data_IF_582091108839
#
_entry.id   IF_582091108839
#
_cell.length_a   1.000
_cell.length_b   1.000
_cell.length_c   1.000
_cell.angle_alpha   90.00
_cell.angle_beta   90.00
_cell.angle_gamma   90.00
#
_symmetry.space_group_name_H-M   'P 1'
#
loop_
_entity.id
_entity.type
_entity.pdbx_description
1 polymer ?
#
# COMPACT_ATOMS: atom_id res chain seq x y z
N UNK A 1 -44.98 6.43 -30.48
CA UNK A 1 -44.05 5.46 -29.59
C UNK A 1 -43.41 6.30 -28.98
N UNK A 2 -43.46 6.24 -27.64
CA UNK A 2 -42.65 6.99 -26.31
C UNK A 2 -41.44 6.53 -26.46
N UNK A 3 -40.16 7.49 -27.16
CA UNK A 3 -38.84 7.24 -26.72
C UNK A 3 -38.41 6.83 -25.66
N UNK A 4 -38.16 5.86 -26.05
CA UNK A 4 -36.56 5.52 -24.49
C UNK A 4 -36.38 7.08 -23.96
N UNK A 5 -36.42 7.99 -22.94
CA UNK A 5 -35.42 8.75 -22.20
C UNK A 5 -34.46 7.89 -21.78
N UNK A 6 -33.31 8.05 -22.75
CA UNK A 6 -31.92 7.40 -22.44
C UNK A 6 -31.51 7.47 -20.64
N UNK A 7 -31.73 6.50 -19.89
CA UNK A 7 -31.13 6.51 -18.65
C UNK A 7 -29.72 7.59 -18.38
N UNK A 8 -30.54 8.38 -17.66
CA UNK A 8 -29.55 9.45 -16.96
C UNK A 8 -28.85 8.92 -16.22
N UNK A 9 -27.12 9.26 -16.68
CA UNK A 9 -26.08 8.46 -15.49
C UNK A 9 -26.44 8.55 -14.38
N UNK A 10 -26.53 7.33 -13.95
CA UNK A 10 -26.75 6.74 -12.48
C UNK A 10 -25.83 7.31 -11.19
N UNK A 11 -24.85 7.81 -11.79
CA UNK A 11 -23.57 8.44 -11.30
C UNK A 11 -23.11 9.53 -11.54
N UNK A 12 -22.94 10.05 -10.32
CA UNK A 12 -22.92 11.34 -10.23
C UNK A 12 -21.63 12.07 -9.26
N UNK A 13 -22.03 12.61 -8.03
CA UNK A 13 -21.04 13.10 -6.89
C UNK A 13 -20.25 11.87 -6.34
N UNK A 14 -18.94 12.07 -6.78
CA UNK A 14 -18.00 11.05 -6.10
C UNK A 14 -18.18 10.08 -6.96
N UNK A 15 -18.63 9.94 -8.41
CA UNK A 15 -18.40 8.88 -9.26
C UNK A 15 -19.93 7.93 -8.48
N UNK A 16 -20.61 7.86 -7.61
CA UNK A 16 -21.34 7.19 -6.91
C UNK A 16 -22.57 6.78 -7.59
N UNK A 17 -23.48 6.34 -7.54
CA UNK A 17 -24.84 5.67 -8.05
C UNK A 17 -25.97 6.78 -7.14
N UNK A 18 -26.81 7.65 -7.85
CA UNK A 18 -27.53 8.09 -7.64
C UNK A 18 -28.98 7.44 -7.84
N UNK A 19 -29.42 7.73 -6.57
CA UNK A 19 -31.35 6.37 -6.51
C UNK A 19 -32.10 8.06 -6.83
N UNK A 20 -32.76 7.87 -8.37
CA UNK A 20 -33.70 8.62 -8.86
C UNK A 20 -35.19 8.93 -8.19
N UNK A 21 -35.44 7.81 -7.07
CA UNK A 21 -36.57 8.23 -6.72
C UNK A 21 -36.23 9.34 -5.33
N UNK A 22 -35.53 8.70 -4.66
CA UNK A 22 -35.03 10.16 -3.62
C UNK A 22 -34.06 10.74 -3.50
N UNK A 23 -33.62 10.92 -4.84
CA UNK A 23 -32.80 12.05 -5.35
C UNK A 23 -31.09 12.08 -4.35
N UNK A 24 -30.83 10.74 -3.28
CA UNK A 24 -29.47 10.64 -2.62
C UNK A 24 -28.78 9.40 -3.13
N UNK A 25 -27.42 9.91 -2.92
CA UNK A 25 -26.23 9.42 -2.94
C UNK A 25 -25.43 8.21 -2.79
N UNK A 26 -25.80 7.01 -3.24
CA UNK A 26 -25.65 6.02 -2.30
C UNK A 26 -23.70 5.39 -2.23
N UNK A 27 -23.00 5.36 -1.24
CA UNK A 27 -22.23 4.60 -0.90
C UNK A 27 -21.12 3.96 0.00
N UNK A 28 -22.80 2.96 0.28
CA UNK A 28 -21.94 1.85 0.40
C UNK A 28 -22.67 1.71 2.20
N UNK A 29 -22.05 2.07 2.92
CA UNK A 29 -22.24 2.39 4.59
C UNK A 29 -23.75 3.63 4.91
N UNK A 30 -23.55 4.19 4.28
CA UNK A 30 -24.39 6.10 4.19
C UNK A 30 -24.98 6.30 2.89
N UNK A 31 -26.20 6.67 3.06
CA UNK A 31 -26.88 7.83 2.03
C UNK A 31 -26.19 9.08 2.07
N UNK A 32 -25.76 10.22 1.36
CA UNK A 32 -25.36 11.53 1.13
C UNK A 32 -26.63 12.35 0.67
N UNK A 33 -26.82 13.55 0.98
CA UNK A 33 -28.04 14.18 0.58
C UNK A 33 -26.23 15.29 0.02
N UNK A 34 -26.92 15.52 -1.85
CA UNK A 34 -26.20 16.89 -2.57
C UNK A 34 -26.79 18.10 -1.51
N UNK A 35 -28.56 17.92 -1.90
CA UNK A 35 -28.76 19.48 -1.69
C UNK A 35 -28.87 19.76 0.23
N UNK A 36 -28.74 19.13 0.53
CA UNK A 36 -28.03 19.29 2.44
C UNK A 36 -26.56 19.41 2.59
N UNK A 37 -26.01 18.58 1.58
CA UNK A 37 -24.50 19.19 1.76
C UNK A 37 -24.25 17.83 3.12
N UNK A 38 -24.98 17.03 3.56
CA UNK A 38 -24.96 15.97 4.75
C UNK A 38 -25.08 14.59 4.43
N UNK A 39 -24.43 13.54 5.39
CA UNK A 39 -24.60 12.60 5.42
C UNK A 39 -26.57 12.11 6.18
N UNK A 40 -27.29 11.58 5.95
CA UNK A 40 -28.89 10.86 6.38
C UNK A 40 -28.68 9.99 7.51
N UNK A 41 -27.30 9.54 8.23
CA UNK A 41 -27.35 8.79 9.13
C UNK A 41 -26.28 9.10 9.61
N UNK A 42 -25.84 8.76 11.21
CA UNK A 42 -24.63 9.00 11.88
C UNK A 42 -23.56 8.29 11.02
N UNK A 43 -22.51 8.64 11.32
CA UNK A 43 -21.11 8.26 10.99
C UNK A 43 -20.88 7.20 11.78
N UNK A 44 -20.49 5.47 11.12
CA UNK A 44 -20.48 4.65 11.72
C UNK A 44 -19.27 5.00 12.79
N UNK A 45 -17.58 5.95 11.66
CA UNK A 45 -16.90 6.05 12.40
C UNK A 45 -16.64 7.35 13.67
N UNK A 46 -18.13 7.77 14.02
CA UNK A 46 -18.09 9.11 14.75
C UNK A 46 -17.39 9.01 15.62
N UNK A 47 -17.21 8.24 16.38
CA UNK A 47 -15.79 8.03 17.45
C UNK A 47 -14.52 8.22 16.96
N UNK A 48 -13.96 8.14 15.98
CA UNK A 48 -12.99 8.45 15.45
C UNK A 48 -12.68 9.49 15.46
N UNK A 49 -13.56 10.64 15.65
CA UNK A 49 -13.86 12.21 15.02
C UNK A 49 -14.74 13.11 16.00
N UNK A 50 -14.62 13.15 17.35
CA UNK A 50 -14.94 13.91 18.17
C UNK A 50 -15.46 14.87 18.35
N UNK A 51 -14.81 16.05 17.91
CA UNK A 51 -14.52 17.05 17.14
C UNK A 51 -15.74 17.63 15.97
N UNK A 52 -15.93 16.45 15.58
CA UNK A 52 -16.42 16.59 13.79
C UNK A 52 -17.94 16.22 14.14
N UNK A 53 -18.65 16.72 13.33
CA UNK A 53 -20.48 16.64 13.60
C UNK A 53 -20.60 14.99 13.02
N UNK A 54 -21.14 14.04 13.69
CA UNK A 54 -21.70 12.60 12.65
C UNK A 54 -21.92 12.40 11.18
N UNK A 55 -22.69 13.91 10.86
CA UNK A 55 -23.24 14.02 9.43
C UNK A 55 -22.55 14.60 8.89
N UNK A 56 -21.56 15.20 8.93
CA UNK A 56 -20.53 15.90 8.06
C UNK A 56 -19.17 15.00 6.99
N UNK A 57 -19.75 15.78 5.89
CA UNK A 57 -19.32 15.12 4.46
C UNK A 57 -17.53 15.26 4.56
N UNK A 58 -17.11 14.88 4.40
CA UNK A 58 -15.25 14.68 4.22
C UNK A 58 -14.30 15.98 5.45
N UNK A 59 -14.84 15.94 6.54
CA UNK A 59 -14.78 17.13 7.18
C UNK A 59 -14.62 18.65 6.84
N UNK A 60 -15.87 18.72 6.14
CA UNK A 60 -16.06 20.08 4.84
C UNK A 60 -15.01 20.48 4.37
N UNK A 61 -14.18 19.84 3.89
CA UNK A 61 -13.14 19.84 3.15
C UNK A 61 -13.04 18.45 1.62
N UNK A 62 -14.69 18.71 0.63
CA UNK A 62 -14.76 17.73 -0.01
C UNK A 62 -13.70 18.11 -1.56
N UNK A 63 -12.73 19.03 -1.00
CA UNK A 63 -11.87 19.92 -2.57
C UNK A 63 -11.02 18.99 -2.45
N UNK A 64 -10.18 18.80 -1.02
CA UNK A 64 -8.93 17.72 -0.71
C UNK A 64 -9.39 16.35 -0.34
N UNK A 65 -10.29 15.60 0.10
CA UNK A 65 -10.80 14.99 0.75
C UNK A 65 -12.19 13.88 0.05
N UNK A 66 -12.34 13.10 -0.31
CA UNK A 66 -13.37 12.23 -0.83
C UNK A 66 -13.68 10.43 0.19
N UNK A 67 -14.87 10.54 0.56
CA UNK A 67 -15.18 9.32 0.84
C UNK A 67 -15.73 8.31 0.17
N UNK A 68 -15.29 7.37 0.35
CA UNK A 68 -15.02 6.05 -0.95
C UNK A 68 -16.12 4.84 -0.60
N UNK A 69 -16.68 4.50 0.83
CA UNK A 69 -17.13 3.84 1.28
C UNK A 69 -18.45 4.27 2.16
N UNK A 70 -18.21 5.89 2.56
CA UNK A 70 -19.66 6.15 2.96
C UNK A 70 -19.29 6.07 4.82
N UNK A 71 -18.18 6.11 5.37
CA UNK A 71 -17.33 5.53 6.60
C UNK A 71 -16.36 6.60 6.66
N UNK A 72 -15.45 6.76 6.14
CA UNK A 72 -14.30 7.53 6.18
C UNK A 72 -14.03 8.53 4.81
N UNK A 73 -12.77 9.53 5.15
CA UNK A 73 -12.55 10.06 3.78
C UNK A 73 -11.34 9.83 3.76
N UNK A 74 -10.45 9.75 2.72
CA UNK A 74 -8.83 9.65 2.08
C UNK A 74 -8.64 10.66 1.30
N UNK A 75 -6.96 11.01 1.57
CA UNK A 75 -6.38 12.34 0.71
C UNK A 75 -6.61 11.30 -0.86
N UNK A 76 -7.17 12.12 -2.13
CA UNK A 76 -7.20 11.44 -2.90
C UNK A 76 -5.29 11.35 -3.41
N UNK A 77 -4.45 11.82 -3.27
CA UNK A 77 -3.10 11.86 -3.30
C UNK A 77 -2.32 10.75 -2.53
N UNK A 78 -2.60 10.42 -1.37
CA UNK A 78 -2.63 9.05 -0.74
C UNK A 78 -2.81 7.88 -1.36
N UNK A 79 -4.48 8.11 -1.72
CA UNK A 79 -4.56 6.70 -2.25
C UNK A 79 -4.28 6.47 -3.72
N UNK A 80 -3.97 7.80 -4.38
CA UNK A 80 -3.01 7.63 -5.57
C UNK A 80 -2.25 6.60 -5.39
N UNK A 81 -0.94 6.96 -4.60
CA UNK A 81 0.03 6.61 -4.40
C UNK A 81 0.38 5.53 -4.12
N UNK A 82 -0.61 4.75 -3.12
CA UNK A 82 -0.84 3.79 -2.34
C UNK A 82 -1.71 2.73 -3.81
N UNK A 83 -2.10 3.13 -4.58
CA UNK A 83 -2.98 2.11 -5.36
C UNK A 83 -1.60 2.02 -6.41
N UNK A 84 -0.70 3.26 -6.69
CA UNK A 84 0.77 2.82 -7.90
C UNK A 84 1.41 1.99 -6.92
N UNK A 85 1.52 1.96 -6.03
CA UNK A 85 2.39 1.14 -5.19
C UNK A 85 2.43 -0.27 -5.64
N UNK A 86 0.75 -0.52 -5.30
CA UNK A 86 0.37 -1.52 -5.62
C UNK A 86 0.15 -2.38 -7.19
N UNK A 87 0.14 -1.75 -8.05
CA UNK A 87 -0.15 -1.93 -9.55
C UNK A 87 1.86 -2.04 -9.67
N UNK A 88 2.48 -1.59 -9.38
CA UNK A 88 3.87 -1.56 -9.76
C UNK A 88 4.32 -2.87 -9.44
N UNK A 89 3.79 -3.76 -7.69
CA UNK A 89 4.27 -4.41 -7.09
C UNK A 89 3.46 -5.92 -8.49
N UNK A 90 2.18 -5.88 -8.54
CA UNK A 90 1.52 -6.92 -9.27
C UNK A 90 1.92 -6.98 -10.88
N UNK A 91 2.33 -5.95 -11.28
CA UNK A 91 3.24 -6.19 -12.69
C UNK A 91 4.40 -6.34 -12.61
N UNK A 92 4.64 -6.55 -11.63
CA UNK A 92 6.48 -7.23 -11.07
C UNK A 92 5.98 -8.64 -11.01
N UNK A 93 5.12 -9.01 -10.02
CA UNK A 93 4.61 -10.49 -9.82
C UNK A 93 4.35 -10.87 -11.36
N UNK A 94 3.64 -10.50 -12.00
CA UNK A 94 2.94 -11.29 -13.14
C UNK A 94 4.40 -11.18 -14.47
N UNK A 95 5.25 -10.69 -14.13
CA UNK A 95 6.44 -10.53 -15.13
C UNK A 95 7.30 -11.75 -14.30
N UNK A 96 7.61 -11.89 -13.09
CA UNK A 96 8.16 -13.01 -12.87
C UNK A 96 7.57 -14.57 -12.29
N UNK A 97 5.97 -14.67 -12.73
CA UNK A 97 4.95 -15.41 -13.32
C UNK A 97 5.62 -15.93 -14.65
N UNK A 98 5.20 -15.32 -15.74
CA UNK A 98 5.92 -15.16 -17.08
C UNK A 98 7.47 -16.03 -17.43
N UNK A 99 8.39 -15.29 -16.20
CA UNK A 99 9.38 -16.18 -16.57
C UNK A 99 9.87 -16.97 -15.60
N UNK A 100 9.29 -17.64 -14.13
CA UNK A 100 8.42 -19.13 -13.53
C UNK A 100 8.06 -19.91 -14.63
N UNK A 101 7.27 -19.90 -15.85
CA UNK A 101 7.07 -20.19 -16.43
C UNK A 101 7.60 -20.99 -17.71
N UNK A 102 8.51 -19.61 -18.45
CA UNK A 102 9.46 -20.36 -19.25
C UNK A 102 10.53 -21.15 -19.17
N UNK A 103 10.95 -20.78 -17.41
CA UNK A 103 12.46 -21.81 -16.78
C UNK A 103 11.13 -22.94 -16.47
N UNK A 104 10.46 -23.29 -15.72
CA UNK A 104 9.54 -24.55 -15.96
C UNK A 104 9.40 -25.26 -16.83
N UNK A 105 9.37 -24.98 -18.20
CA UNK A 105 9.11 -25.19 -19.58
C UNK A 105 10.77 -25.94 -19.73
N UNK A 106 12.21 -25.11 -19.48
CA UNK A 106 13.26 -24.89 -20.14
C UNK A 106 13.73 -26.87 -18.96
N UNK A 107 13.30 -26.09 -17.74
CA UNK A 107 13.75 -27.41 -16.85
C UNK A 107 13.14 -28.97 -16.94
N UNK A 108 11.78 -28.73 -17.09
CA UNK A 108 10.99 -30.16 -17.85
C UNK A 108 11.81 -30.63 -18.99
N UNK A 109 12.13 -30.06 -20.21
CA UNK A 109 12.86 -30.42 -21.37
C UNK A 109 14.39 -31.01 -20.72
N UNK A 110 15.13 -30.32 -19.83
CA UNK A 110 16.36 -30.64 -19.23
C UNK A 110 16.14 -32.33 -19.08
N UNK A 111 15.32 -32.20 -18.13
CA UNK A 111 15.40 -33.09 -16.82
C UNK A 111 15.13 -34.86 -17.67
N UNK A 112 14.45 -34.62 -18.89
CA UNK A 112 14.68 -36.06 -19.71
C UNK A 112 16.19 -36.29 -19.97
N UNK A 113 16.91 -35.87 -19.51
CA UNK A 113 18.59 -36.42 -19.82
C UNK A 113 18.80 -36.36 -18.38
N UNK A 114 18.24 -36.43 -17.36
CA UNK A 114 18.25 -36.34 -15.55
C UNK A 114 18.78 -35.24 -15.12
N UNK A 115 19.03 -34.72 -13.56
CA UNK A 115 19.13 -34.30 -12.89
C UNK A 115 20.91 -33.36 -13.15
N UNK A 116 21.02 -32.53 -13.58
CA UNK A 116 22.13 -31.72 -13.70
C UNK A 116 22.29 -30.59 -13.04
N UNK A 117 23.90 -29.88 -13.03
CA UNK A 117 23.82 -29.06 -12.29
C UNK A 117 22.83 -27.86 -13.16
N UNK A 118 23.15 -27.77 -14.41
CA UNK A 118 22.18 -26.72 -14.57
C UNK A 118 20.43 -27.01 -14.67
N UNK A 119 19.99 -27.79 -14.56
CA UNK A 119 18.68 -28.23 -13.69
C UNK A 119 18.84 -27.54 -12.37
N UNK A 120 19.35 -27.46 -11.54
CA UNK A 120 19.48 -27.39 -10.12
C UNK A 120 19.59 -25.77 -10.15
N UNK A 121 20.46 -25.68 -11.18
CA UNK A 121 20.50 -23.51 -11.11
C UNK A 121 19.52 -23.07 -11.70
N UNK A 122 18.64 -23.61 -12.40
CA UNK A 122 17.44 -23.04 -13.22
C UNK A 122 16.11 -23.29 -12.27
N UNK A 123 15.99 -24.57 -11.07
CA UNK A 123 15.19 -24.29 -9.81
C UNK A 123 15.19 -23.67 -8.82
N UNK A 124 16.57 -23.33 -8.50
CA UNK A 124 16.97 -22.30 -7.98
C UNK A 124 16.23 -21.20 -8.12
N UNK A 125 16.40 -20.52 -9.51
CA UNK A 125 16.41 -19.31 -10.07
C UNK A 125 14.66 -19.26 -10.09
N UNK A 126 13.99 -20.65 -10.12
CA UNK A 126 12.60 -20.61 -10.01
C UNK A 126 12.00 -20.19 -8.79
N UNK A 127 12.69 -20.76 -7.50
CA UNK A 127 12.34 -20.58 -6.25
C UNK A 127 12.94 -19.25 -5.62
N UNK A 128 14.16 -18.72 -5.95
CA UNK A 128 14.32 -16.95 -6.16
C UNK A 128 12.54 -15.69 -6.61
N UNK A 129 11.97 -16.44 -7.72
CA UNK A 129 11.17 -15.45 -8.01
C UNK A 129 9.87 -15.82 -7.42
N UNK A 130 9.68 -17.15 -6.94
CA UNK A 130 8.64 -17.64 -6.01
C UNK A 130 8.62 -16.85 -4.66
N UNK A 131 9.79 -16.87 -4.01
CA UNK A 131 10.31 -16.22 -2.65
C UNK A 131 9.98 -14.47 -3.27
N UNK A 132 10.31 -13.75 -4.48
CA UNK A 132 9.83 -12.26 -4.90
C UNK A 132 8.43 -12.11 -4.79
N UNK A 133 7.59 -13.38 -5.27
CA UNK A 133 6.02 -12.59 -5.30
C UNK A 133 5.40 -13.08 -3.94
N UNK A 134 6.28 -13.49 -2.96
CA UNK A 134 5.86 -14.08 -2.11
C UNK A 134 5.89 -12.18 -0.94
N UNK A 135 6.66 -12.00 -1.01
CA UNK A 135 7.60 -10.74 -0.68
C UNK A 135 6.85 -9.71 -0.95
N UNK A 136 6.46 -9.53 -2.51
CA UNK A 136 5.63 -7.92 -2.99
C UNK A 136 4.62 -8.33 -2.55
N UNK A 137 3.98 -9.94 -2.44
CA UNK A 137 2.46 -9.90 -1.95
C UNK A 137 1.89 -9.64 -0.66
N UNK A 138 3.09 -9.47 0.16
CA UNK A 138 3.12 -9.13 1.54
C UNK A 138 2.83 -7.84 1.82
N UNK A 139 3.73 -7.43 0.93
CA UNK A 139 3.79 -5.89 0.96
C UNK A 139 2.53 -5.13 0.00
N UNK A 140 1.25 -5.64 -0.69
CA UNK A 140 0.47 -5.62 -0.93
C UNK A 140 -1.29 -5.63 0.12
N UNK A 141 -0.46 -6.34 0.45
CA UNK A 141 -1.73 -7.07 1.94
C UNK A 141 -1.68 -5.90 2.81
N UNK A 142 0.01 -5.61 3.32
CA UNK A 142 0.74 -4.37 4.20
C UNK A 142 -0.31 -2.89 3.67
N UNK A 143 -0.32 -2.75 2.18
CA UNK A 143 -0.92 -1.16 2.33
C UNK A 143 -2.46 -1.38 2.47
N UNK A 144 -3.09 -2.84 2.02
CA UNK A 144 -4.45 -2.77 1.81
C UNK A 144 -4.85 -2.81 3.32
N UNK A 145 -4.07 -3.19 3.96
CA UNK A 145 -4.47 -3.28 5.45
C UNK A 145 -4.37 -2.03 5.80
N UNK A 146 -3.51 -1.08 5.63
CA UNK A 146 -3.57 0.08 5.82
C UNK A 146 -5.04 0.76 5.44
N UNK A 147 -5.25 0.88 4.07
CA UNK A 147 -6.50 1.34 3.74
C UNK A 147 -7.79 0.85 4.56
N UNK A 148 -8.00 0.29 5.23
CA UNK A 148 -8.76 -0.62 5.42
C UNK A 148 -8.81 -0.67 7.09
N UNK A 149 -7.99 0.10 7.68
CA UNK A 149 -7.70 0.46 9.15
C UNK A 149 -9.16 1.59 9.22
N UNK A 150 -9.71 0.83 10.54
CA UNK A 150 -10.32 1.63 11.22
C UNK A 150 -10.16 2.47 12.41
N UNK A 151 -8.83 2.51 12.92
CA UNK A 151 -7.93 2.51 14.12
C UNK A 151 -7.07 4.11 13.63
N UNK A 152 -6.66 3.85 12.39
CA UNK A 152 -5.58 4.72 12.24
C UNK A 152 -6.10 5.49 11.00
N UNK A 153 -5.54 6.91 10.13
CA UNK A 153 -5.66 7.41 8.80
C UNK A 153 -3.49 7.34 8.57
N UNK A 154 -4.03 7.06 7.29
CA UNK A 154 -2.41 6.58 6.66
C UNK A 154 -2.48 8.04 5.55
N UNK A 155 -1.05 9.03 5.99
CA UNK A 155 -0.85 10.15 4.80
C UNK A 155 0.61 9.83 4.63
N UNK A 156 0.99 10.13 3.29
CA UNK A 156 2.18 10.10 2.87
C UNK A 156 2.52 11.68 2.60
N UNK A 157 3.73 11.75 3.20
CA UNK A 157 4.27 13.31 3.06
C UNK A 157 5.78 13.17 2.62
N UNK A 158 5.55 13.60 1.22
CA UNK A 158 6.61 13.75 0.16
C UNK A 158 7.30 14.80 0.15
N UNK A 159 8.62 15.23 0.59
CA UNK A 159 9.62 15.99 0.88
C UNK A 159 10.83 15.91 0.48
N UNK A 160 11.50 16.77 0.01
CA UNK A 160 13.20 16.77 -0.40
C UNK A 160 13.91 16.44 1.08
N UNK A 161 14.05 16.34 2.39
CA UNK A 161 14.32 15.34 3.06
C UNK A 161 14.68 14.45 2.86
N UNK A 162 16.17 14.53 2.98
CA UNK A 162 16.44 12.70 2.79
C UNK A 162 16.01 11.39 3.79
N UNK A 163 15.89 12.15 5.08
CA UNK A 163 15.45 11.33 5.99
C UNK A 163 13.67 11.00 5.66
N UNK A 164 13.43 9.40 5.02
CA UNK A 164 12.50 9.22 5.32
C UNK A 164 11.86 8.43 6.83
N UNK A 165 10.76 8.46 7.41
CA UNK A 165 10.27 7.93 8.36
C UNK A 165 8.88 7.47 8.73
N UNK A 166 8.53 6.54 9.57
CA UNK A 166 7.39 6.67 10.03
C UNK A 166 6.85 7.25 10.82
N UNK A 167 6.06 8.26 11.23
CA UNK A 167 5.70 9.12 12.43
C UNK A 167 4.21 9.31 12.68
N UNK A 168 3.99 9.44 14.37
CA UNK A 168 2.53 9.72 14.45
C UNK A 168 2.14 10.79 15.19
N UNK A 169 0.93 11.38 14.95
CA UNK A 169 0.35 12.79 15.53
C UNK A 169 -0.26 11.91 16.84
N UNK A 170 -1.10 13.03 17.41
CA UNK A 170 -1.95 12.84 18.31
C UNK A 170 -3.41 12.57 17.86
N UNK A 171 -3.70 12.47 16.59
CA UNK A 171 -5.11 12.56 15.75
C UNK A 171 -4.92 11.04 15.39
N UNK A 172 -4.17 10.30 16.37
CA UNK A 172 -4.03 8.60 15.22
C UNK A 172 -3.46 8.87 13.57
N UNK A 173 -3.31 9.39 13.24
CA UNK A 173 -2.79 9.95 11.82
C UNK A 173 -1.32 9.59 11.53
N UNK A 174 -1.20 8.41 11.41
CA UNK A 174 0.18 8.01 10.59
C UNK A 174 0.74 8.78 9.67
N UNK A 175 1.80 9.53 9.70
CA UNK A 175 2.77 9.97 8.55
C UNK A 175 3.86 9.16 7.72
N UNK A 176 3.67 8.91 7.02
CA UNK A 176 4.72 8.07 6.09
C UNK A 176 5.53 9.11 5.13
N UNK A 177 6.57 9.62 5.49
CA UNK A 177 7.61 10.43 5.19
C UNK A 177 8.72 9.74 4.41
N UNK A 178 8.28 10.44 2.80
CA UNK A 178 8.74 10.05 1.94
C UNK A 178 9.74 10.91 0.95
N UNK A 179 11.14 10.54 0.59
CA UNK A 179 12.36 11.42 -0.03
C UNK A 179 11.87 11.53 -1.10
N UNK A 180 11.52 12.57 -1.95
CA UNK A 180 10.92 13.46 -2.94
C UNK A 180 11.61 12.77 -4.51
N UNK A 181 12.98 12.57 -4.11
CA UNK A 181 13.84 11.68 -5.03
C UNK A 181 13.77 10.05 -5.51
N UNK A 182 13.30 9.24 -4.72
CA UNK A 182 12.81 7.90 -5.08
C UNK A 182 11.43 7.43 -4.37
N UNK A 183 10.58 8.16 -4.81
CA UNK A 183 9.09 8.06 -3.88
C UNK A 183 8.89 6.73 -3.91
N UNK A 184 8.26 6.10 -4.72
CA UNK A 184 8.06 4.83 -4.84
C UNK A 184 8.82 3.67 -4.14
N UNK A 185 10.08 3.74 -4.22
CA UNK A 185 10.91 2.65 -3.17
C UNK A 185 10.78 2.81 -1.96
N UNK A 186 11.09 4.33 -1.59
CA UNK A 186 10.86 5.08 -0.57
C UNK A 186 9.80 4.50 0.49
N UNK A 187 8.58 4.73 -0.10
CA UNK A 187 6.98 4.89 -0.34
C UNK A 187 6.68 2.78 0.41
N UNK A 188 7.13 2.44 -0.67
CA UNK A 188 7.31 1.17 0.16
C UNK A 188 7.95 0.37 1.04
N UNK A 189 9.59 0.83 0.89
CA UNK A 189 10.12 0.78 2.34
C UNK A 189 9.43 0.86 3.66
N UNK A 190 9.01 1.83 3.40
CA UNK A 190 7.99 2.57 4.98
C UNK A 190 6.77 2.11 4.94
N UNK A 191 5.83 1.53 3.99
CA UNK A 191 4.87 1.09 4.09
C UNK A 191 5.15 -0.58 4.76
N UNK A 192 5.86 -1.38 4.34
CA UNK A 192 7.07 -2.11 4.89
C UNK A 192 7.17 -2.22 6.64
N UNK A 193 7.41 -1.40 6.89
CA UNK A 193 7.86 -0.75 8.43
C UNK A 193 6.66 -1.04 9.01
N UNK A 194 5.53 -0.29 8.54
CA UNK A 194 4.21 0.31 8.61
C UNK A 194 3.20 -1.20 9.08
N UNK A 195 3.27 -1.65 8.31
CA UNK A 195 2.30 -3.25 7.81
C UNK A 195 3.45 -4.40 9.36
N UNK A 196 4.76 -4.30 9.14
CA UNK A 196 5.36 -4.90 10.18
C UNK A 196 5.02 -4.13 11.88
N UNK A 197 4.50 -3.12 11.87
CA UNK A 197 4.10 -2.75 13.46
C UNK A 197 2.58 -3.16 13.59
N UNK A 198 1.92 -3.22 12.33
CA UNK A 198 0.39 -3.55 12.44
C UNK A 198 0.24 -4.80 12.54
N UNK A 199 1.06 -6.15 12.59
CA UNK A 199 1.20 -7.67 12.59
C UNK A 199 1.78 -7.41 13.85
N UNK A 200 2.55 -6.87 14.79
CA UNK A 200 3.22 -6.85 15.51
C UNK A 200 4.72 -8.14 15.47
N UNK A 201 5.15 -7.94 13.99
CA UNK A 201 6.28 -8.40 13.63
C UNK A 201 7.41 -7.48 14.41
N UNK A 202 8.64 -7.99 14.57
CA UNK A 202 9.80 -7.11 14.92
C UNK A 202 9.73 -6.85 16.11
N UNK A 203 8.56 -6.17 16.73
CA UNK A 203 8.29 -5.72 18.37
C UNK A 203 8.01 -3.98 17.70
N UNK A 204 8.13 -4.26 16.82
CA UNK A 204 7.65 -2.41 16.23
C UNK A 204 6.76 -1.64 17.18
N UNK A 205 7.12 -0.35 17.60
CA UNK A 205 6.08 0.70 18.28
C UNK A 205 6.70 2.29 18.47
N UNK A 206 5.83 2.78 18.51
CA UNK A 206 6.25 4.34 18.58
C UNK A 206 6.99 4.87 19.89
N UNK A 207 8.35 5.42 19.79
CA UNK A 207 9.11 5.95 21.20
C UNK A 207 8.99 7.31 20.72
N UNK A 208 8.12 7.87 21.48
CA UNK A 208 7.44 9.47 21.30
C UNK A 208 6.53 9.14 19.68
N UNK A 209 6.76 10.16 18.92
CA UNK A 209 6.22 9.75 17.91
C UNK A 209 6.86 9.03 16.31
N UNK A 210 8.02 8.72 16.39
CA UNK A 210 8.63 8.04 15.81
C UNK A 210 8.70 6.39 15.88
N UNK A 211 7.95 6.04 15.06
CA UNK A 211 7.92 4.41 14.63
C UNK A 211 9.52 3.77 14.93
N UNK A 212 9.82 2.55 15.28
CA UNK A 212 10.69 2.09 15.81
C UNK A 212 10.44 0.66 16.30
N UNK A 213 11.81 -0.17 16.27
CA UNK A 213 12.05 -1.42 17.05
C UNK A 213 12.04 -1.44 18.42
N UNK A 214 11.63 -2.40 19.16
CA UNK A 214 12.04 -2.57 20.62
C UNK A 214 13.13 -3.65 20.85
N UNK A 215 13.47 -4.01 21.49
CA UNK A 215 14.39 -4.89 21.95
C UNK A 215 15.64 -5.95 21.25
N UNK A 216 16.38 -4.85 20.80
CA UNK A 216 17.37 -5.03 19.29
C UNK A 216 17.02 -5.68 17.67
N UNK A 217 15.64 -5.44 17.55
CA UNK A 217 15.16 -5.87 16.66
C UNK A 217 15.35 -5.49 15.56
N UNK A 218 15.80 -4.20 15.45
CA UNK A 218 16.12 -2.99 14.36
C UNK A 218 16.90 -3.19 12.99
N UNK A 219 17.75 -3.66 13.01
CA UNK A 219 18.50 -4.74 12.33
C UNK A 219 17.24 -5.64 11.16
N UNK A 220 16.63 -6.85 11.99
CA UNK A 220 15.91 -7.77 11.36
C UNK A 220 14.98 -7.33 10.48
N UNK A 221 13.91 -5.91 11.07
CA UNK A 221 13.17 -5.07 10.60
C UNK A 221 13.43 -4.57 9.34
N UNK A 222 15.06 -3.73 9.37
CA UNK A 222 15.10 -3.30 8.52
C UNK A 222 15.81 -3.86 7.01
N UNK A 223 16.32 -5.22 7.55
CA UNK A 223 16.35 -6.18 6.58
C UNK A 223 15.52 -6.83 5.73
N UNK A 224 14.29 -6.69 6.69
CA UNK A 224 12.83 -6.96 6.17
C UNK A 224 12.58 -5.64 4.72
N UNK A 225 12.63 -4.56 5.14
CA UNK A 225 12.11 -3.19 5.06
C UNK A 225 13.14 -3.48 2.86
N UNK A 226 14.51 -3.21 3.50
CA UNK A 226 15.22 -3.47 2.59
C UNK A 226 15.19 -4.72 1.94
N UNK A 227 15.10 -5.73 2.14
CA UNK A 227 14.62 -7.31 1.24
C UNK A 227 13.89 -6.81 0.32
N UNK A 228 12.27 -5.94 0.88
CA UNK A 228 11.40 -6.22 0.32
C UNK A 228 11.07 -5.07 -1.13
N UNK A 229 12.25 -3.81 -0.48
CA UNK A 229 12.44 -2.58 -1.25
C UNK A 229 12.94 -3.38 -2.49
N UNK A 230 14.65 -3.86 -2.04
CA UNK A 230 15.06 -4.12 -3.37
C UNK A 230 14.76 -5.03 -4.76
N UNK A 231 13.31 -5.76 -3.98
CA UNK A 231 12.70 -6.95 -4.91
C UNK A 231 11.96 -6.09 -5.07
N UNK A 232 11.27 -4.70 -5.12
CA UNK A 232 9.98 -3.79 -5.37
C UNK A 232 11.01 -2.85 -6.76
N UNK A 233 11.91 -2.53 -6.27
CA UNK A 233 12.78 -1.24 -7.03
C UNK A 233 13.52 -2.27 -8.74
N UNK A 234 13.35 -1.24 -9.45
CA UNK A 234 14.34 -1.30 -10.47
C UNK A 234 15.73 -1.75 -10.12
N UNK A 235 16.38 -2.55 -9.74
CA UNK A 235 17.68 -3.20 -9.32
C UNK A 235 18.44 -1.77 -9.70
N UNK A 236 18.28 -0.80 -10.50
CA UNK A 236 19.48 0.35 -10.92
C UNK A 236 19.65 0.99 -9.25
N UNK A 237 18.95 1.19 -8.52
CA UNK A 237 19.36 2.09 -7.06
C UNK A 237 20.32 0.92 -6.90
N UNK A 238 19.95 -0.09 -6.82
CA UNK A 238 20.62 -1.05 -5.64
C UNK A 238 21.97 -1.50 -6.34
N UNK A 239 22.19 -1.79 -7.45
CA UNK A 239 23.41 -2.07 -8.20
C UNK A 239 24.48 -1.62 -7.81
N UNK A 240 24.67 -0.38 -7.37
CA UNK A 240 25.49 0.45 -6.94
C UNK A 240 26.48 0.06 -5.62
N UNK A 241 25.61 -0.54 -4.68
CA UNK A 241 26.07 -1.10 -3.04
C UNK A 241 25.80 -2.56 -2.89
N UNK A 242 24.83 -3.14 -3.62
CA UNK A 242 24.03 -4.84 -3.79
C UNK A 242 23.95 -5.16 -4.66
N UNK A 243 24.75 -6.34 -5.00
CA UNK A 243 24.65 -6.93 -6.16
C UNK A 243 23.69 -8.33 -6.15
N UNK A 244 23.07 -8.78 -5.17
CA UNK A 244 22.08 -9.78 -5.10
C UNK A 244 21.23 -9.33 -3.36
N UNK A 245 20.14 -9.75 -3.70
CA UNK A 245 19.40 -9.67 -2.26
C UNK A 245 19.80 -10.66 -1.34
N UNK A 246 21.37 -11.55 -1.51
CA UNK A 246 21.36 -12.44 -0.33
C UNK A 246 22.30 -11.81 0.26
N UNK A 247 22.83 -10.37 -0.17
CA UNK A 247 23.90 -9.70 0.26
C UNK A 247 22.71 -9.08 1.30
N UNK A 248 21.57 -8.98 1.39
CA UNK A 248 20.96 -7.49 2.50
C UNK A 248 21.07 -8.43 3.85
N UNK A 249 21.36 -7.71 4.64
CA UNK A 249 20.95 -8.31 6.40
C UNK A 249 21.00 -7.34 6.90
N UNK A 250 21.05 -7.62 8.28
CA UNK A 250 20.69 -7.26 9.85
C UNK A 250 21.66 -5.51 9.12
N UNK A 251 22.63 -5.43 8.76
CA UNK A 251 23.66 -4.58 8.59
C UNK A 251 23.45 -3.48 7.71
N UNK A 252 22.49 -3.53 6.52
CA UNK A 252 22.16 -3.39 5.23
C UNK A 252 22.21 -1.56 5.42
N UNK A 253 21.17 -1.12 6.45
CA UNK A 253 20.89 0.05 6.71
C UNK A 253 21.75 0.86 6.55
N UNK A 254 23.35 0.66 7.44
CA UNK A 254 24.37 1.37 7.53
C UNK A 254 24.70 1.58 5.89
N UNK A 255 24.76 1.18 5.02
CA UNK A 255 25.76 1.87 3.56
C UNK A 255 25.01 3.07 3.44
N UNK A 256 23.98 3.54 4.08
CA UNK A 256 23.03 4.79 3.76
C UNK A 256 22.78 6.00 4.90
N UNK A 257 23.30 5.58 5.76
CA UNK A 257 24.26 6.67 6.79
C UNK A 257 25.13 7.45 6.67
#
# INVERSE_FOLDING_TARGET
PQGNLAAAASYTFSAKEKDSETNLSYFGARYYSSDLSIWLSVDPMAAKYPSLSPYVYCANNPIKLVDPNGEDWVDPEDKNLADKLIQLAVEKIINNERKIYRLEKRVAKLLTKGETPKVIALKTQIDDYKLYNSILSEGIEGIKSMELSSEYKFHFNISDNKISNVTKNKSNTININVFSGYIEETAWHECVHVSDWMTNLYCHGFKGDVLGTFNNNQGKAEKHAYLSEYIFSNKRFWDKFIKSYKEIDENTHKLFE
#
